data_IF_972470905890
#
_entry.id   IF_972470905890
#
_cell.length_a   1.000
_cell.length_b   1.000
_cell.length_c   1.000
_cell.angle_alpha   90.00
_cell.angle_beta   90.00
_cell.angle_gamma   90.00
#
_symmetry.space_group_name_H-M   'P 1'
#
loop_
_entity.id
_entity.type
_entity.pdbx_description
1 polymer ?
#
# COMPACT_ATOMS: atom_id res chain seq x y z
N UNK A 1 -5.21 10.68 22.65
CA UNK A 1 -4.72 8.95 21.93
C UNK A 1 -6.29 8.47 22.19
N UNK A 2 -6.69 7.95 20.92
CA UNK A 2 -7.65 7.11 20.30
C UNK A 2 -6.70 5.53 20.66
N UNK A 3 -7.77 4.50 20.63
CA UNK A 3 -6.96 3.01 20.63
C UNK A 3 -6.60 2.50 19.10
N UNK A 4 -7.15 3.51 18.14
CA UNK A 4 -6.53 3.68 16.79
C UNK A 4 -4.93 3.91 16.80
N UNK A 5 -4.15 5.20 17.25
CA UNK A 5 -3.20 5.39 17.00
C UNK A 5 -2.32 4.66 17.13
N UNK A 6 -2.04 3.25 17.84
CA UNK A 6 -0.94 2.40 17.67
C UNK A 6 -1.44 1.34 16.85
N UNK A 7 -2.19 1.71 16.27
CA UNK A 7 -2.58 0.38 14.73
C UNK A 7 -2.30 1.00 13.41
N UNK A 8 -1.77 -0.12 12.20
CA UNK A 8 -1.47 0.12 11.23
C UNK A 8 -1.98 -0.56 10.43
N UNK A 9 -2.62 -0.22 9.52
CA UNK A 9 -3.26 -1.15 8.27
C UNK A 9 -2.48 -1.14 7.40
N UNK A 10 -2.01 -2.50 6.69
CA UNK A 10 -1.24 -2.84 5.89
C UNK A 10 -2.16 -3.01 4.59
N UNK A 11 -2.06 -2.40 2.85
CA UNK A 11 -2.54 -2.52 2.11
C UNK A 11 -1.28 -2.76 1.28
N UNK A 12 -2.02 -5.04 0.98
CA UNK A 12 -0.61 -5.63 0.39
C UNK A 12 -1.16 -5.46 -1.17
N UNK A 13 0.08 -5.28 -1.89
CA UNK A 13 -0.46 -5.07 -3.33
C UNK A 13 0.33 -6.53 -4.03
N UNK A 14 -0.41 -7.52 -4.78
CA UNK A 14 -0.72 -8.51 -4.87
C UNK A 14 0.21 -8.24 -6.53
N UNK A 15 1.29 -8.79 -7.00
CA UNK A 15 1.72 -8.91 -8.11
C UNK A 15 2.06 -9.95 -8.58
N UNK A 16 2.90 -10.39 -9.78
CA UNK A 16 3.42 -11.72 -10.48
C UNK A 16 4.40 -11.45 -11.77
N UNK A 17 5.48 -12.19 -10.84
CA UNK A 17 7.16 -11.34 -11.93
C UNK A 17 6.99 -11.74 -13.54
N UNK A 18 6.02 -12.49 -14.11
CA UNK A 18 5.68 -12.54 -15.41
C UNK A 18 5.05 -11.43 -16.27
N UNK A 19 5.05 -10.18 -15.21
CA UNK A 19 4.78 -8.85 -15.72
C UNK A 19 5.88 -8.33 -16.23
N UNK A 20 6.92 -8.34 -15.94
CA UNK A 20 8.31 -7.96 -16.05
C UNK A 20 8.16 -6.68 -15.04
N UNK A 21 9.43 -6.28 -15.08
CA UNK A 21 10.12 -5.10 -13.86
C UNK A 21 9.23 -4.04 -13.82
N UNK A 22 9.56 -3.61 -14.91
CA UNK A 22 8.90 -1.82 -15.47
C UNK A 22 6.89 -2.30 -14.84
N UNK A 23 6.38 -2.99 -14.86
CA UNK A 23 5.04 -3.16 -14.43
C UNK A 23 5.22 -3.32 -12.95
N UNK A 24 6.35 -4.15 -12.25
CA UNK A 24 6.01 -3.83 -10.54
C UNK A 24 6.34 -2.86 -10.51
N UNK A 25 7.18 -2.51 -11.45
CA UNK A 25 7.13 -0.63 -10.32
C UNK A 25 6.54 0.32 -10.55
N UNK A 26 5.28 -0.02 -11.58
CA UNK A 26 4.44 0.87 -11.67
C UNK A 26 3.14 0.64 -10.51
N UNK A 27 3.20 -0.89 -10.22
CA UNK A 27 2.10 -0.88 -9.43
C UNK A 27 2.53 -0.73 -8.28
N UNK A 28 3.82 -0.73 -7.90
CA UNK A 28 4.50 -0.15 -6.30
C UNK A 28 4.70 1.17 -6.39
N UNK A 29 4.79 2.38 -7.22
CA UNK A 29 4.25 3.68 -7.40
C UNK A 29 2.68 3.73 -7.39
N UNK A 30 1.91 3.20 -7.95
CA UNK A 30 0.22 3.63 -7.92
C UNK A 30 -0.18 3.11 -6.64
N UNK A 31 0.38 1.79 -5.54
CA UNK A 31 0.09 1.77 -4.30
C UNK A 31 0.59 3.10 -3.09
N UNK A 32 2.10 3.26 -3.37
CA UNK A 32 2.63 4.56 -2.98
C UNK A 32 1.64 5.90 -2.79
N UNK A 33 1.17 6.17 -4.02
CA UNK A 33 0.56 7.28 -4.33
C UNK A 33 -1.18 6.63 -3.60
N UNK A 34 -1.51 6.11 -3.96
CA UNK A 34 -3.17 5.48 -2.93
C UNK A 34 -2.87 5.46 -1.24
N UNK A 35 -1.72 5.16 -1.00
CA UNK A 35 -1.56 4.78 0.61
C UNK A 35 -1.21 6.67 1.08
N UNK A 36 -0.51 7.55 0.21
CA UNK A 36 -0.29 8.89 0.55
C UNK A 36 -1.29 9.05 0.84
N UNK A 37 -2.58 9.41 -0.38
CA UNK A 37 -3.74 10.10 -0.86
C UNK A 37 -4.78 9.45 0.48
N UNK A 38 -4.72 8.39 0.70
CA UNK A 38 -5.49 7.89 2.03
C UNK A 38 -4.63 8.39 3.45
N UNK A 39 -3.79 8.52 3.79
CA UNK A 39 -3.43 9.26 4.77
C UNK A 39 -3.44 10.51 5.24
N UNK A 40 -3.61 11.34 3.67
CA UNK A 40 -3.34 12.37 3.74
C UNK A 40 -4.70 13.43 3.16
N UNK A 41 -5.70 12.70 3.00
CA UNK A 41 -7.34 12.91 2.30
C UNK A 41 -8.27 12.52 3.32
N UNK A 42 -8.51 11.11 3.33
CA UNK A 42 -9.47 10.51 3.58
C UNK A 42 -9.68 10.35 4.96
N UNK A 43 -8.86 11.39 6.06
CA UNK A 43 -9.32 11.30 7.35
C UNK A 43 -9.24 10.10 8.31
N UNK A 44 -8.42 8.78 8.27
CA UNK A 44 -8.31 7.35 8.19
C UNK A 44 -7.60 7.89 9.97
N UNK A 45 -8.72 6.95 10.62
CA UNK A 45 -8.43 6.96 12.21
C UNK A 45 -7.15 6.32 12.79
N UNK A 46 -6.21 5.63 11.88
CA UNK A 46 -4.88 5.18 11.64
C UNK A 46 -4.11 5.32 10.81
N UNK A 47 -2.76 5.03 10.90
CA UNK A 47 -2.08 5.10 9.40
C UNK A 47 -2.08 4.27 8.63
N UNK A 48 -1.59 4.04 7.11
CA UNK A 48 -1.82 3.45 6.18
C UNK A 48 -0.61 3.00 6.05
N UNK A 49 0.06 2.30 5.42
CA UNK A 49 1.40 1.13 4.80
C UNK A 49 0.99 0.83 3.62
N UNK A 50 2.17 0.71 2.68
CA UNK A 50 1.94 -0.12 1.27
C UNK A 50 2.58 -1.00 1.70
N UNK A 51 2.86 -2.53 0.95
CA UNK A 51 3.38 -3.66 1.12
C UNK A 51 3.21 -3.81 -0.34
N UNK A 52 4.39 -4.31 -1.29
CA UNK A 52 4.66 -4.81 -2.62
C UNK A 52 4.75 -6.75 -1.88
N UNK A 53 3.71 -7.22 -1.74
CA UNK A 53 3.71 -8.65 -1.93
C UNK A 53 4.65 -8.83 -3.31
N UNK A 54 5.53 -10.02 -2.94
CA UNK A 54 5.61 -11.08 -4.36
C UNK A 54 5.25 -11.76 -4.92
N UNK A 55 5.50 -12.50 -5.10
CA UNK A 55 5.42 -13.52 -6.39
C UNK A 55 3.73 -14.27 -5.52
N UNK A 56 2.30 -13.24 -5.76
CA UNK A 56 1.04 -14.14 -5.34
C UNK A 56 0.73 -14.93 -6.29
N UNK A 57 0.89 -16.26 -6.64
CA UNK A 57 0.98 -17.18 -7.85
C UNK A 57 -0.86 -17.56 -7.18
#
# INVERSE_FOLDING_TARGET
MTIFDNYEVWFVIGSQHLYGSETLRQVTQHAEHVVKALNTEAKLPCKTGAEAAGDVA
#
